data_IF_909798668568
#
_entry.id   IF_909798668568
#
_cell.length_a   1.000
_cell.length_b   1.000
_cell.length_c   1.000
_cell.angle_alpha   90.00
_cell.angle_beta   90.00
_cell.angle_gamma   90.00
#
_symmetry.space_group_name_H-M   'P 1'
#
loop_
_entity.id
_entity.type
_entity.pdbx_description
1 polymer ?
#
# COMPACT_ATOMS: atom_id res chain seq x y z
N UNK A 1 -14.22 9.33 12.19
CA UNK A 1 -14.42 9.15 10.82
C UNK A 1 -15.66 8.30 10.43
N UNK A 2 -16.35 8.31 9.54
CA UNK A 2 -17.42 7.95 9.70
C UNK A 2 -17.19 6.72 7.97
N UNK A 3 -16.18 6.97 7.26
CA UNK A 3 -16.13 6.68 6.11
C UNK A 3 -14.15 6.59 5.58
N UNK A 4 -14.28 5.94 5.03
CA UNK A 4 -12.60 6.03 3.99
C UNK A 4 -13.08 5.82 2.61
N UNK A 5 -12.22 6.55 1.62
CA UNK A 5 -12.37 6.52 0.57
C UNK A 5 -11.16 6.63 -0.09
N UNK A 6 -10.63 4.97 -0.70
CA UNK A 6 -9.29 4.74 -1.72
C UNK A 6 -9.79 5.07 -2.31
N UNK A 7 -9.02 5.61 -3.52
CA UNK A 7 -8.83 6.07 -4.72
C UNK A 7 -7.42 4.96 -5.45
N UNK A 8 -8.22 3.99 -6.29
CA UNK A 8 -7.48 2.91 -7.24
C UNK A 8 -7.36 3.19 -8.57
N UNK A 9 -8.47 4.35 -9.43
CA UNK A 9 -7.90 4.64 -10.58
C UNK A 9 -7.11 5.11 -10.97
N UNK A 10 -6.62 4.49 -12.24
CA UNK A 10 -4.94 4.38 -12.86
C UNK A 10 -4.11 3.41 -11.92
N UNK A 11 -4.16 2.82 -10.93
CA UNK A 11 -3.72 2.43 -9.92
C UNK A 11 -3.08 0.81 -9.91
N UNK A 12 -2.42 -0.19 -9.77
CA UNK A 12 -2.80 -1.15 -9.75
C UNK A 12 -3.14 -2.18 -9.02
N UNK A 13 -3.04 -3.64 -9.30
CA UNK A 13 -4.24 -4.37 -8.30
C UNK A 13 -3.47 -4.27 -7.19
N UNK A 14 -2.11 -4.24 -7.24
CA UNK A 14 -1.20 -4.80 -5.95
C UNK A 14 -1.39 -3.76 -4.99
N UNK A 15 -1.35 -2.50 -5.28
CA UNK A 15 -1.71 -0.63 -4.75
C UNK A 15 -3.17 -1.05 -3.87
N UNK A 16 -4.46 -1.36 -4.94
CA UNK A 16 -5.31 -1.42 -4.46
C UNK A 16 -5.15 -2.73 -3.06
N UNK A 17 -5.29 -3.56 -3.33
CA UNK A 17 -5.18 -4.90 -2.35
C UNK A 17 -3.50 -4.47 -1.16
N UNK A 18 -3.11 -3.97 -1.14
CA UNK A 18 -2.49 -3.63 0.09
C UNK A 18 -2.99 -2.73 0.83
N UNK A 19 -3.21 -1.75 0.27
CA UNK A 19 -3.88 -0.39 0.90
C UNK A 19 -4.89 -0.72 1.39
N UNK A 20 -6.04 -0.98 1.05
CA UNK A 20 -7.34 -1.76 1.35
C UNK A 20 -7.04 -2.72 2.90
N UNK A 21 -5.71 -3.81 2.57
CA UNK A 21 -5.86 -4.80 3.19
C UNK A 21 -5.16 -4.24 4.85
N UNK A 22 -4.32 -3.15 4.67
CA UNK A 22 -3.55 -2.32 5.48
C UNK A 22 -4.47 -1.77 5.84
N UNK A 23 -5.31 -0.78 5.54
CA UNK A 23 -6.55 -0.20 6.78
C UNK A 23 -7.80 -0.93 7.22
N UNK A 24 -8.30 -2.22 6.36
CA UNK A 24 -9.39 -3.37 7.10
C UNK A 24 -8.55 -4.08 8.43
N UNK A 25 -6.91 -4.39 8.22
CA UNK A 25 -6.66 -4.66 9.52
C UNK A 25 -6.78 -3.82 10.11
N UNK A 26 -6.32 -2.51 10.39
CA UNK A 26 -6.55 -1.31 11.38
C UNK A 26 -8.01 -1.25 11.83
N UNK A 27 -9.06 -1.33 11.28
CA UNK A 27 -10.30 -1.41 11.47
C UNK A 27 -10.30 -2.37 12.50
N UNK A 28 -10.19 -3.55 12.13
CA UNK A 28 -10.36 -4.92 12.86
C UNK A 28 -9.60 -4.81 14.21
N UNK A 29 -8.53 -4.00 14.33
CA UNK A 29 -7.50 -4.03 15.68
C UNK A 29 -8.54 -2.98 16.17
N UNK A 30 -9.18 -1.77 15.88
CA UNK A 30 -9.85 -1.17 16.85
C UNK A 30 -11.25 -1.63 17.02
N UNK A 31 -11.43 -2.65 16.49
CA UNK A 31 -12.63 -2.75 16.74
C UNK A 31 -12.79 -4.15 18.16
N UNK A 32 -11.66 -4.94 17.84
CA UNK A 32 -11.33 -5.68 19.14
C UNK A 32 -10.59 -5.10 20.42
N UNK A 33 -10.29 -3.68 19.77
CA UNK A 33 -9.78 -3.08 21.15
C UNK A 33 -7.98 -2.84 21.24
N UNK A 34 -7.10 -3.89 19.81
CA UNK A 34 -6.48 -4.09 20.35
C UNK A 34 -4.63 -3.33 19.32
N UNK A 35 -5.74 -1.65 18.59
CA UNK A 35 -4.91 -1.23 17.94
C UNK A 35 -3.23 -0.81 18.28
N UNK A 36 -2.28 -0.57 17.57
CA UNK A 36 -1.73 -0.19 17.78
C UNK A 36 -0.74 0.43 16.35
N UNK A 37 -0.08 1.55 16.55
CA UNK A 37 0.44 1.72 15.55
C UNK A 37 1.72 1.05 15.07
N UNK A 38 1.98 1.22 13.66
CA UNK A 38 2.73 -0.16 12.97
C UNK A 38 3.48 0.40 11.89
N UNK A 39 4.63 0.86 11.96
CA UNK A 39 5.88 1.72 11.47
C UNK A 39 5.81 0.50 10.16
N UNK A 40 5.42 -0.82 9.73
CA UNK A 40 5.69 -1.83 9.00
C UNK A 40 4.11 -1.41 7.91
N UNK A 41 2.47 -1.09 8.41
CA UNK A 41 1.83 -0.85 7.80
C UNK A 41 1.90 0.94 7.06
N UNK A 42 3.01 1.42 8.01
CA UNK A 42 3.28 2.47 7.14
C UNK A 42 4.16 2.79 6.04
N UNK A 43 4.81 1.88 6.30
CA UNK A 43 6.11 1.47 5.30
C UNK A 43 5.23 0.83 4.33
N UNK A 44 4.24 -0.41 4.45
CA UNK A 44 3.52 -0.94 3.16
C UNK A 44 2.73 0.60 2.45
N UNK A 45 2.27 1.29 2.99
CA UNK A 45 1.42 2.50 2.41
C UNK A 45 2.46 3.27 1.57
N UNK A 46 3.19 3.67 1.95
CA UNK A 46 4.53 4.34 1.33
C UNK A 46 5.08 4.14 -0.07
N UNK A 47 5.20 2.51 0.31
CA UNK A 47 5.63 1.16 -0.90
C UNK A 47 4.57 1.15 -2.21
N UNK A 48 3.41 1.48 -1.37
CA UNK A 48 2.34 1.30 -2.64
C UNK A 48 1.91 2.21 -3.28
N UNK A 49 2.10 3.64 -2.80
CA UNK A 49 1.95 4.78 -3.61
C UNK A 49 2.38 6.15 -2.07
N UNK A 50 3.47 6.97 -2.45
CA UNK A 50 3.92 8.03 -1.36
C UNK A 50 3.76 8.89 -2.40
N UNK A 51 3.48 10.28 -2.20
CA UNK A 51 3.31 11.60 -2.81
C UNK A 51 3.34 12.66 -1.67
N UNK A 52 3.77 11.92 -0.48
CA UNK A 52 4.14 12.67 0.87
C UNK A 52 2.87 12.67 1.31
N UNK A 53 2.89 12.18 2.32
CA UNK A 53 1.30 12.07 3.33
C UNK A 53 1.15 13.06 4.13
N UNK A 54 -0.01 13.64 4.11
CA UNK A 54 -0.79 14.41 4.89
C UNK A 54 -1.66 14.17 5.92
N UNK A 55 -2.05 15.36 6.88
CA UNK A 55 -2.99 15.06 8.12
C UNK A 55 -4.48 15.43 6.76
N UNK A 56 -4.23 15.98 6.26
CA UNK A 56 -5.20 17.24 5.34
C UNK A 56 -5.50 18.26 6.62
N UNK A 57 -7.27 18.18 6.71
CA UNK A 57 -7.69 19.03 7.61
C UNK A 57 -7.93 18.48 8.79
N UNK A 58 -7.93 17.15 9.04
CA UNK A 58 -8.00 16.11 10.12
C UNK A 58 -7.55 17.27 11.58
N UNK A 59 -6.56 17.68 11.56
CA UNK A 59 -6.33 18.64 12.92
C UNK A 59 -6.11 20.11 12.56
N UNK A 60 -6.74 21.02 12.15
CA UNK A 60 -6.73 22.00 11.62
C UNK A 60 -6.42 22.42 10.38
N UNK A 61 -6.11 23.63 10.12
CA UNK A 61 -5.57 24.45 9.16
C UNK A 61 -3.95 24.62 9.04
N UNK A 62 -3.56 23.82 8.27
CA UNK A 62 -1.66 23.39 7.67
C UNK A 62 -2.03 23.92 6.37
N UNK A 63 -1.87 24.85 6.17
CA UNK A 63 -1.85 25.06 4.02
C UNK A 63 -0.71 24.63 3.51
N UNK A 64 0.70 24.71 4.08
CA UNK A 64 1.70 24.84 3.45
C UNK A 64 1.94 23.06 3.62
N UNK A 65 1.39 22.52 4.52
CA UNK A 65 1.61 20.70 4.51
C UNK A 65 0.71 19.98 3.60
N UNK A 66 -0.42 20.98 2.97
CA UNK A 66 -1.19 19.91 2.09
C UNK A 66 -0.97 19.22 1.01
N UNK A 67 0.17 20.44 0.43
CA UNK A 67 0.68 19.12 -0.80
C UNK A 67 2.21 19.01 -0.61
N UNK A 68 2.81 18.16 -1.42
CA UNK A 68 3.54 17.54 -1.09
C UNK A 68 4.47 18.86 -2.35
N UNK A 69 5.64 19.61 -1.99
CA UNK A 69 5.97 20.64 -3.27
C UNK A 69 6.94 19.99 -4.18
N UNK A 70 7.78 18.94 -3.80
CA UNK A 70 8.99 18.38 -4.78
C UNK A 70 9.04 17.10 -5.96
N UNK A 71 7.65 16.60 -6.20
CA UNK A 71 7.76 16.17 -6.88
C UNK A 71 5.79 14.95 -7.31
N UNK A 72 5.64 15.05 -8.74
CA UNK A 72 4.13 15.09 -9.02
C UNK A 72 4.08 13.27 -8.74
N UNK A 73 5.54 12.79 -8.97
CA UNK A 73 5.57 11.22 -9.46
C UNK A 73 5.54 10.41 -7.70
N UNK A 74 5.38 8.97 -7.76
CA UNK A 74 5.60 7.80 -6.52
C UNK A 74 6.89 8.15 -5.99
N UNK A 75 7.55 8.83 -5.13
CA UNK A 75 8.75 8.23 -4.68
C UNK A 75 9.19 7.25 -3.77
N UNK A 76 7.89 6.17 -3.53
CA UNK A 76 8.31 5.19 -2.52
C UNK A 76 8.81 5.39 -1.13
N UNK A 77 9.58 4.60 -0.66
CA UNK A 77 9.93 4.75 0.94
C UNK A 77 11.60 5.13 0.78
N UNK A 78 11.45 6.33 1.20
CA UNK A 78 12.68 7.27 1.65
C UNK A 78 13.72 5.76 3.03
N UNK A 79 14.85 5.08 2.27
CA UNK A 79 15.14 3.88 3.25
C UNK A 79 17.01 4.38 3.64
N UNK A 80 17.25 5.87 2.79
CA UNK A 80 18.15 6.42 3.48
C UNK A 80 19.25 7.68 2.89
N UNK A 81 20.27 8.22 3.02
CA UNK A 81 21.09 9.02 2.43
C UNK A 81 22.79 9.00 2.28
N UNK A 82 22.94 9.26 0.93
CA UNK A 82 24.41 8.91 0.75
C UNK A 82 25.27 9.84 1.21
N UNK A 83 25.81 9.28 2.39
CA UNK A 83 26.75 9.82 2.94
C UNK A 83 28.17 10.22 2.49
N UNK A 84 28.66 8.43 1.34
CA UNK A 84 30.02 9.18 0.41
C UNK A 84 29.78 8.28 -0.52
N UNK A 85 30.56 7.92 -1.38
CA UNK A 85 30.23 7.46 -2.93
C UNK A 85 32.32 7.14 -3.26
N UNK A 86 32.37 5.53 -3.33
CA UNK A 86 33.60 5.57 -3.83
C UNK A 86 33.67 5.31 -5.60
N UNK A 87 33.98 5.99 -6.19
CA UNK A 87 33.96 5.72 -7.73
C UNK A 87 35.21 4.30 -7.78
N UNK A 88 35.75 3.94 -7.45
CA UNK A 88 36.97 2.66 -7.87
C UNK A 88 36.08 1.34 -7.21
N UNK A 89 35.31 0.96 -6.40
CA UNK A 89 34.33 0.27 -5.94
C UNK A 89 33.10 0.33 -6.49
N UNK A 90 32.13 1.59 -7.07
CA UNK A 90 31.46 2.28 -7.44
C UNK A 90 29.78 1.51 -6.42
N UNK A 91 30.61 2.29 -5.19
CA UNK A 91 29.81 1.77 -4.29
C UNK A 91 29.62 2.96 -3.31
N UNK A 92 28.36 3.40 -2.90
CA UNK A 92 28.03 4.41 -2.49
C UNK A 92 27.64 3.98 -0.49
N UNK A 93 27.66 4.42 0.35
CA UNK A 93 27.96 4.17 1.71
C UNK A 93 26.98 4.78 1.82
N UNK A 94 25.41 4.09 2.80
CA UNK A 94 24.05 5.13 3.09
C UNK A 94 23.86 4.93 4.30
N UNK A 95 23.60 5.85 5.04
CA UNK A 95 23.14 5.73 6.25
C UNK A 95 21.39 5.72 6.38
N UNK A 96 20.80 4.78 6.89
CA UNK A 96 19.83 4.19 6.99
C UNK A 96 18.80 4.93 7.57
N UNK A 97 17.53 5.54 6.70
CA UNK A 97 16.47 6.30 7.55
C UNK A 97 15.64 5.14 7.84
N UNK A 98 15.13 4.27 7.93
CA UNK A 98 14.25 3.16 8.21
C UNK A 98 15.42 1.35 8.20
N UNK A 99 14.64 0.64 8.99
CA UNK A 99 15.34 -0.64 9.19
C UNK A 99 14.88 -1.68 8.07
N UNK A 100 15.15 -0.79 6.88
CA UNK A 100 14.93 -1.52 5.18
C UNK A 100 16.64 -1.75 4.66
N UNK A 101 16.46 -2.66 4.48
CA UNK A 101 17.82 -2.56 3.61
C UNK A 101 17.43 -3.20 1.85
N UNK A 102 17.80 -2.28 1.11
CA UNK A 102 17.65 -3.51 -0.37
C UNK A 102 18.41 -4.28 -0.72
N UNK A 103 17.26 -5.09 -1.36
CA UNK A 103 17.91 -6.35 -1.65
C UNK A 103 17.94 -6.55 -3.07
N UNK A 104 18.60 -7.25 -3.74
CA UNK A 104 18.63 -7.77 -5.49
C UNK A 104 17.19 -8.33 -6.08
N UNK A 105 17.15 -6.96 -7.12
CA UNK A 105 15.70 -7.05 -7.37
C UNK A 105 14.73 -5.72 -7.20
N UNK A 106 15.03 -5.51 -6.14
CA UNK A 106 14.67 -3.99 -5.78
C UNK A 106 14.75 -2.65 -6.59
N UNK A 107 13.57 -1.64 -7.27
CA UNK A 107 14.10 -0.44 -7.87
C UNK A 107 14.47 0.49 -6.91
N UNK A 108 15.35 1.03 -7.51
CA UNK A 108 15.72 2.06 -6.53
C UNK A 108 16.04 3.76 -7.72
N UNK A 109 15.39 4.57 -6.30
CA UNK A 109 15.64 6.14 -6.90
C UNK A 109 16.56 7.03 -5.96
N UNK A 110 17.68 7.61 -6.57
CA UNK A 110 18.24 8.85 -6.09
C UNK A 110 18.20 10.06 -6.56
N UNK A 111 17.53 10.62 -5.40
CA UNK A 111 17.55 12.29 -5.79
C UNK A 111 19.15 12.77 -5.99
N UNK A 112 19.32 13.65 -6.89
CA UNK A 112 20.54 14.63 -6.70
C UNK A 112 20.56 15.92 -6.84
N UNK A 113 20.84 16.24 -4.85
CA UNK A 113 20.56 17.44 -4.29
C UNK A 113 21.47 18.72 -5.33
N UNK A 114 20.63 19.92 -5.32
CA UNK A 114 20.98 21.02 -6.73
C UNK A 114 20.43 20.95 -8.26
N UNK A 115 20.38 19.91 -8.40
CA UNK A 115 19.94 19.31 -9.80
C UNK A 115 18.00 19.60 -9.67
N UNK A 116 17.20 20.59 -9.90
CA UNK A 116 15.87 19.85 -9.41
C UNK A 116 15.28 19.44 -11.06
N UNK A 117 14.92 17.86 -10.57
CA UNK A 117 14.41 17.30 -11.57
C UNK A 117 15.57 16.05 -11.91
N UNK A 118 16.61 16.28 -11.44
CA UNK A 118 17.78 15.08 -11.74
C UNK A 118 17.62 14.23 -10.79
N UNK A 119 17.14 12.45 -11.33
CA UNK A 119 16.99 11.48 -10.57
C UNK A 119 17.80 10.30 -11.36
N UNK A 120 18.11 9.49 -10.54
CA UNK A 120 19.14 8.25 -10.92
C UNK A 120 18.18 7.29 -10.45
N UNK A 121 17.42 6.40 -11.47
CA UNK A 121 16.65 5.12 -11.24
C UNK A 121 17.11 4.21 -12.01
N UNK A 122 17.32 2.84 -11.22
CA UNK A 122 17.91 1.89 -11.29
C UNK A 122 16.92 0.53 -10.75
N UNK A 123 17.40 -0.75 -11.46
CA UNK A 123 17.19 -2.11 -10.60
C UNK A 123 18.22 -2.43 -10.14
N UNK A 124 18.25 -2.75 -8.41
CA UNK A 124 19.21 -3.19 -7.66
C UNK A 124 19.56 -4.53 -8.01
N UNK A 125 20.76 -4.65 -8.68
CA UNK A 125 21.36 -6.18 -9.37
C UNK A 125 22.40 -6.88 -8.36
N UNK A 126 22.77 -6.34 -7.26
CA UNK A 126 23.69 -6.76 -6.33
C UNK A 126 23.38 -6.52 -5.08
N UNK A 127 23.50 -7.38 -3.91
CA UNK A 127 23.14 -7.58 -3.12
C UNK A 127 24.11 -6.32 -2.17
N UNK A 128 22.98 -5.45 -1.53
CA UNK A 128 23.77 -4.20 -0.23
C UNK A 128 24.85 -5.02 0.77
N UNK A 129 26.13 -4.12 1.08
CA UNK A 129 26.56 -5.12 1.62
C UNK A 129 26.45 -4.26 3.08
N UNK A 130 26.37 -5.06 4.60
CA UNK A 130 26.21 -4.71 5.99
C UNK A 130 27.71 -3.67 6.20
N UNK A 131 27.44 -2.56 6.68
CA UNK A 131 28.84 -2.03 6.99
C UNK A 131 28.00 -1.04 8.88
N UNK A 132 29.38 -0.84 9.82
CA UNK A 132 28.97 0.18 10.81
C UNK A 132 28.31 1.11 10.48
N UNK A 133 27.53 1.36 11.10
CA UNK A 133 25.84 2.64 10.85
C UNK A 133 25.40 2.47 9.63
N UNK A 134 25.61 1.73 8.68
CA UNK A 134 24.81 1.80 7.49
C UNK A 134 24.76 0.64 6.73
N UNK A 135 24.52 0.87 5.20
CA UNK A 135 25.40 -0.67 4.37
C UNK A 135 25.76 0.20 2.49
N UNK A 136 26.74 -0.09 2.47
CA UNK A 136 27.35 -0.18 1.06
C UNK A 136 26.23 -0.62 -0.16
N UNK A 137 26.40 0.40 -0.77
CA UNK A 137 24.81 -0.04 -1.87
C UNK A 137 25.79 0.13 -3.37
N UNK A 138 25.68 -0.56 -4.20
CA UNK A 138 26.26 -0.72 -5.56
C UNK A 138 25.36 -0.06 -6.47
N UNK A 139 25.84 1.69 -6.93
CA UNK A 139 25.31 2.35 -8.28
C UNK A 139 25.53 2.36 -8.87
N UNK A 140 24.81 2.62 -10.54
CA UNK A 140 25.55 2.01 -11.76
C UNK A 140 25.78 3.77 -12.21
N UNK A 141 26.16 4.86 -11.33
CA UNK A 141 27.03 6.01 -11.77
C UNK A 141 27.66 6.93 -10.60
N UNK A 142 28.26 7.85 -10.21
CA UNK A 142 28.16 8.29 -9.61
C UNK A 142 27.40 9.10 -8.72
N UNK A 143 27.14 9.11 -7.61
CA UNK A 143 26.43 9.87 -6.57
C UNK A 143 26.70 11.29 -5.94
N UNK A 144 26.30 12.15 -5.42
CA UNK A 144 26.70 13.32 -4.47
C UNK A 144 26.09 12.38 -3.11
N UNK A 145 27.26 13.04 -2.15
CA UNK A 145 26.54 13.09 -0.88
C UNK A 145 25.29 14.05 -0.68
N UNK A 146 24.63 13.47 0.04
CA UNK A 146 23.42 14.22 0.57
C UNK A 146 22.14 13.42 0.30
N UNK A 147 22.57 12.71 -1.07
CA UNK A 147 21.76 13.08 -2.26
C UNK A 147 20.48 11.61 -1.13
N UNK A 148 19.08 11.40 -1.22
CA UNK A 148 18.08 10.93 -0.83
C UNK A 148 17.94 9.92 -1.75
N UNK A 149 18.04 8.49 -0.95
CA UNK A 149 17.30 7.47 -1.45
C UNK A 149 16.40 6.69 -1.25
N UNK A 150 15.73 6.40 -2.36
CA UNK A 150 14.33 5.99 -2.40
C UNK A 150 14.21 4.34 -2.94
N UNK A 151 13.61 3.60 -2.43
CA UNK A 151 12.85 2.17 -2.68
C UNK A 151 11.66 2.44 -2.91
N UNK A 152 11.49 1.93 -4.77
CA UNK A 152 9.85 2.83 -5.60
C UNK A 152 9.36 1.32 -5.99
N UNK A 153 10.17 0.11 -6.09
CA UNK A 153 9.50 -1.44 -6.24
C UNK A 153 10.47 -2.05 -5.65
N UNK A 154 9.47 -3.17 -4.91
CA UNK A 154 10.30 -4.54 -4.50
C UNK A 154 9.40 -5.88 -4.90
N UNK A 155 10.19 -6.62 -5.18
CA UNK A 155 9.89 -8.17 -6.07
C UNK A 155 8.84 -8.71 -4.13
N UNK A 156 9.01 -8.49 -3.20
CA UNK A 156 8.70 -9.07 -2.11
C UNK A 156 6.97 -8.00 -1.10
N UNK A 157 7.89 -6.62 -1.67
CA UNK A 157 6.16 -6.32 -1.35
C UNK A 157 5.55 -6.55 -2.79
N UNK A 158 5.57 -6.96 -3.83
CA UNK A 158 4.60 -7.43 -4.90
C UNK A 158 4.08 -8.83 -4.66
N UNK A 159 4.80 -9.51 -4.05
CA UNK A 159 4.71 -10.88 -3.84
C UNK A 159 3.70 -11.11 -2.52
N UNK A 160 3.50 -10.16 -2.02
CA UNK A 160 2.71 -9.93 -0.67
C UNK A 160 1.38 -9.76 -0.81
N UNK A 161 1.27 -8.49 -2.06
CA UNK A 161 0.06 -7.96 -2.41
C UNK A 161 -0.68 -8.95 -3.96
N UNK A 162 0.24 -9.88 -4.35
CA UNK A 162 -0.38 -10.83 -5.17
C UNK A 162 -0.99 -12.24 -4.38
N UNK A 163 -0.47 -12.13 -3.09
CA UNK A 163 -0.72 -13.33 -2.44
C UNK A 163 -2.03 -13.02 -1.70
N UNK A 164 -2.46 -11.49 -1.32
CA UNK A 164 -3.72 -11.06 -0.64
C UNK A 164 -4.49 -10.84 -1.94
N UNK A 165 -4.04 -10.92 -3.36
CA UNK A 165 -5.09 -11.08 -4.60
C UNK A 165 -5.75 -12.17 -5.12
N UNK A 166 -4.84 -13.39 -4.50
CA UNK A 166 -5.04 -14.59 -4.90
C UNK A 166 -5.76 -15.64 -4.10
N UNK A 167 -6.44 -14.39 -3.08
CA UNK A 167 -7.19 -15.24 -1.76
C UNK A 167 -8.75 -15.66 -2.50
N UNK A 168 -9.08 -16.74 -2.21
CA UNK A 168 -10.55 -17.31 -2.77
C UNK A 168 -11.20 -16.12 -2.31
N UNK A 169 -12.67 -15.56 -2.88
CA UNK A 169 -13.15 -15.05 -2.61
C UNK A 169 -14.21 -15.02 -1.30
N UNK A 170 -14.68 -16.18 -0.94
CA UNK A 170 -14.97 -16.94 0.67
C UNK A 170 -13.93 -16.66 1.79
N UNK A 171 -12.86 -16.36 1.39
CA UNK A 171 -11.83 -16.18 2.40
C UNK A 171 -11.68 -14.75 3.13
N UNK A 172 -12.40 -13.81 2.31
CA UNK A 172 -11.97 -12.24 1.98
C UNK A 172 -13.65 -12.39 2.18
N UNK A 173 -14.47 -12.56 1.66
CA UNK A 173 -15.88 -11.71 2.46
C UNK A 173 -16.36 -11.92 3.39
N UNK A 174 -16.72 -11.18 4.04
CA UNK A 174 -17.35 -11.35 5.58
C UNK A 174 -18.98 -11.49 5.25
N UNK A 175 -19.10 -12.87 5.01
CA UNK A 175 -20.95 -13.15 5.28
C UNK A 175 -21.57 -12.24 6.69
N UNK A 176 -22.59 -11.82 6.14
CA UNK A 176 -23.52 -11.34 7.11
C UNK A 176 -24.70 -12.32 7.05
N UNK A 177 -24.79 -12.74 8.70
CA UNK A 177 -26.33 -13.33 9.26
C UNK A 177 -27.63 -13.25 8.15
N UNK A 178 -28.16 -14.04 7.60
CA UNK A 178 -29.45 -13.53 6.43
C UNK A 178 -30.68 -14.63 6.82
N UNK A 179 -31.50 -14.64 7.38
CA UNK A 179 -32.64 -15.06 7.20
C UNK A 179 -33.30 -14.80 5.71
N UNK A 180 -33.51 -16.35 4.86
CA UNK A 180 -33.39 -16.25 3.38
C UNK A 180 -35.09 -17.05 3.29
N UNK A 181 -36.35 -16.67 2.84
CA UNK A 181 -37.37 -17.65 2.25
C UNK A 181 -37.33 -17.48 0.36
N UNK A 182 -36.84 -18.48 0.40
CA UNK A 182 -36.91 -18.78 -1.20
C UNK A 182 -38.09 -19.45 -1.83
N UNK A 183 -38.92 -18.96 -2.79
CA UNK A 183 -40.59 -18.91 -3.24
C UNK A 183 -39.99 -19.45 -4.64
N UNK A 184 -40.67 -20.91 -5.05
CA UNK A 184 -40.58 -21.55 -6.45
C UNK A 184 -41.88 -21.62 -6.97
N UNK A 185 -42.22 -20.60 -8.20
CA UNK A 185 -43.82 -20.86 -8.41
C UNK A 185 -43.81 -22.03 -9.20
N UNK A 186 -44.98 -22.61 -9.57
CA UNK A 186 -45.10 -23.61 -10.45
C UNK A 186 -44.82 -23.62 -12.11
N UNK A 187 -44.65 -22.13 -12.37
CA UNK A 187 -44.35 -20.81 -13.41
C UNK A 187 -42.33 -21.47 -13.85
N UNK A 188 -41.63 -21.89 -12.45
CA UNK A 188 -40.78 -21.70 -12.45
C UNK A 188 -40.07 -20.70 -12.26
N UNK A 189 -40.41 -19.37 -11.46
CA UNK A 189 -40.50 -18.40 -11.13
C UNK A 189 -39.83 -18.08 -10.00
N UNK A 190 -38.87 -17.75 -9.57
CA UNK A 190 -37.81 -17.64 -8.35
C UNK A 190 -37.84 -16.45 -7.55
N UNK A 191 -38.33 -16.43 -6.34
CA UNK A 191 -37.99 -15.04 -5.17
C UNK A 191 -37.60 -15.04 -3.91
N UNK A 192 -36.48 -14.63 -3.67
CA UNK A 192 -35.69 -14.96 -2.69
C UNK A 192 -36.00 -13.26 -1.70
N UNK A 193 -36.51 -13.38 -0.62
CA UNK A 193 -36.84 -12.28 0.33
C UNK A 193 -36.27 -12.46 1.49
N UNK A 194 -36.06 -11.79 2.30
CA UNK A 194 -35.52 -12.12 3.39
C UNK A 194 -34.69 -10.95 4.38
N UNK A 195 -34.32 -11.32 5.59
CA UNK A 195 -33.23 -10.08 6.76
C UNK A 195 -31.69 -10.36 6.21
N UNK A 196 -31.01 -9.31 6.60
CA UNK A 196 -29.77 -9.35 6.58
C UNK A 196 -29.45 -8.58 8.08
N UNK A 197 -28.71 -9.52 8.45
CA UNK A 197 -28.20 -8.71 10.06
C UNK A 197 -26.92 -8.30 9.88
N UNK A 198 -27.06 -6.92 10.42
CA UNK A 198 -25.15 -6.10 10.31
C UNK A 198 -24.95 -6.46 11.48
N UNK A 199 -23.59 -6.33 11.33
CA UNK A 199 -22.65 -6.23 12.62
C UNK A 199 -22.94 -5.06 13.98
N UNK A 200 -24.18 -4.59 13.57
CA UNK A 200 -24.02 -2.97 14.38
C UNK A 200 -25.89 -3.77 14.90
N UNK A 201 -26.09 -4.91 15.04
CA UNK A 201 -27.17 -5.47 15.10
C UNK A 201 -28.58 -5.05 14.36
N UNK A 202 -28.39 -4.31 13.48
CA UNK A 202 -29.39 -3.86 12.14
C UNK A 202 -29.90 -4.50 11.70
N UNK A 203 -30.89 -4.90 10.59
CA UNK A 203 -31.98 -5.78 9.79
C UNK A 203 -32.00 -4.79 9.09
N UNK A 204 -31.65 -5.62 7.83
CA UNK A 204 -32.07 -4.80 6.17
C UNK A 204 -32.95 -5.74 5.35
N UNK A 205 -34.10 -5.64 4.86
CA UNK A 205 -34.41 -6.13 3.86
C UNK A 205 -34.04 -6.37 2.95
N UNK A 206 -34.18 -7.32 2.26
CA UNK A 206 -33.13 -7.87 0.98
C UNK A 206 -34.54 -8.59 0.08
N UNK A 207 -34.53 -8.24 -1.15
CA UNK A 207 -35.21 -9.19 -1.96
C UNK A 207 -34.48 -9.29 -3.76
N UNK A 208 -35.00 -10.62 -4.17
CA UNK A 208 -34.04 -11.02 -5.15
C UNK A 208 -35.48 -11.56 -6.12
N UNK A 209 -34.99 -11.04 -7.43
CA UNK A 209 -36.18 -11.51 -8.71
C UNK A 209 -35.45 -11.84 -9.88
N UNK A 210 -34.81 -13.04 -10.23
CA UNK A 210 -34.46 -13.60 -11.66
C UNK A 210 -34.79 -13.01 -12.77
N UNK A 211 -34.33 -12.43 -13.64
CA UNK A 211 -35.45 -11.63 -14.91
C UNK A 211 -35.44 -13.12 -15.83
N UNK A 212 -35.09 -14.31 -15.36
CA UNK A 212 -35.35 -15.53 -16.23
C UNK A 212 -35.85 -16.75 -15.22
N UNK A 213 -36.74 -17.66 -15.46
CA UNK A 213 -37.45 -18.68 -14.82
C UNK A 213 -36.57 -19.54 -14.84
N UNK A 214 -36.68 -20.71 -14.16
CA UNK A 214 -35.87 -21.72 -14.17
C UNK A 214 -36.58 -22.43 -15.23
N UNK A 215 -35.83 -23.19 -16.05
CA UNK A 215 -36.04 -24.62 -17.06
C UNK A 215 -36.43 -25.47 -16.06
#
# INVERSE_FOLDING_TARGET
VASLKIEGRMKSPEYVAMVVSTYRRALDAIATGTWEPSREAYRDLLMAFNREFTDGYLFGDRYRKLMGRDAPDNRGLAVGRVERYDGKSKTAFIRPSCPVTPVPGDGLLITLPGEAGRELGFALNAAAKPSPRGYLLPVPAPVPEGALVYLTSSPGFDARARRIIAKPPADVLRPLPADLEITVSSSGSVSIDGMVTRPDGRTIPVSYRPEQALE
#
